data_IF_660856244168
#
_entry.id   IF_660856244168
#
_cell.length_a   1.000
_cell.length_b   1.000
_cell.length_c   1.000
_cell.angle_alpha   90.00
_cell.angle_beta   90.00
_cell.angle_gamma   90.00
#
_symmetry.space_group_name_H-M   'P 1'
#
loop_
_entity.id
_entity.type
_entity.pdbx_description
1 polymer ?
#
# COMPACT_ATOMS: atom_id res chain seq x y z
N UNK A 1 25.14 14.66 -9.28
CA UNK A 1 24.51 13.71 -9.98
C UNK A 1 23.20 13.93 -9.56
N UNK A 2 21.97 14.60 -10.21
CA UNK A 2 20.65 14.63 -9.87
C UNK A 2 20.07 12.90 -10.19
N UNK A 3 19.71 12.25 -9.40
CA UNK A 3 19.45 10.74 -9.32
C UNK A 3 17.96 11.44 -9.64
N UNK A 4 17.18 10.58 -11.00
CA UNK A 4 15.79 11.18 -11.20
C UNK A 4 15.14 9.88 -10.44
N UNK A 5 14.15 9.76 -9.46
CA UNK A 5 13.32 8.96 -8.84
C UNK A 5 12.35 8.90 -9.54
N UNK A 6 11.83 9.60 -10.08
CA UNK A 6 10.38 9.46 -10.83
C UNK A 6 9.44 7.83 -11.21
N UNK A 7 10.64 7.49 -11.93
CA UNK A 7 10.03 6.03 -12.35
C UNK A 7 9.61 5.20 -10.79
N UNK A 8 10.60 5.43 -9.73
CA UNK A 8 10.15 4.60 -8.65
C UNK A 8 9.08 4.48 -8.00
N UNK A 9 8.71 6.44 -7.64
CA UNK A 9 7.82 6.82 -7.07
C UNK A 9 5.98 6.25 -8.27
N UNK A 10 6.17 6.33 -9.44
CA UNK A 10 5.29 6.03 -10.59
C UNK A 10 5.10 4.42 -9.76
N UNK A 11 5.80 3.81 -9.70
CA UNK A 11 5.83 2.47 -10.30
C UNK A 11 5.57 2.07 -8.71
N UNK A 12 6.00 2.57 -7.27
CA UNK A 12 5.83 1.76 -5.63
C UNK A 12 3.93 2.48 -6.03
N UNK A 13 3.71 3.68 -6.40
CA UNK A 13 2.14 4.13 -6.40
C UNK A 13 1.40 2.70 -7.03
N UNK A 14 1.74 2.63 -8.24
CA UNK A 14 0.72 1.03 -9.44
C UNK A 14 1.10 0.01 -8.47
N UNK A 15 2.10 -0.25 -7.66
CA UNK A 15 2.30 -1.95 -6.92
C UNK A 15 1.30 -1.52 -5.93
N UNK A 16 1.28 -0.57 -5.28
CA UNK A 16 0.44 -0.20 -3.76
C UNK A 16 -0.81 -0.05 -4.35
N UNK A 17 -1.20 0.49 -5.21
CA UNK A 17 -3.11 0.84 -6.12
C UNK A 17 -3.01 -0.56 -6.06
N UNK A 18 -2.09 -1.62 -6.76
CA UNK A 18 -3.10 -3.23 -7.25
C UNK A 18 -3.26 -3.70 -5.81
N UNK A 19 -2.51 -3.47 -4.97
CA UNK A 19 -2.32 -3.82 -3.34
C UNK A 19 -3.92 -3.72 -2.77
N UNK A 20 -4.22 -2.26 -2.63
CA UNK A 20 -5.38 -2.51 -2.83
C UNK A 20 -6.94 -3.23 -3.57
N UNK A 21 -5.96 -3.22 -4.66
CA UNK A 21 -7.03 -3.73 -5.76
C UNK A 21 -6.94 -5.45 -5.19
N UNK A 22 -5.98 -6.38 -4.97
CA UNK A 22 -5.65 -7.84 -4.40
C UNK A 22 -6.08 -7.88 -3.30
N UNK A 23 -6.06 -6.54 -2.15
CA UNK A 23 -6.96 -6.73 -0.76
C UNK A 23 -8.61 -7.24 -1.19
N UNK A 24 -8.99 -6.40 -2.22
CA UNK A 24 -10.83 -6.41 -2.30
C UNK A 24 -10.76 -8.02 -3.00
N UNK A 25 -9.75 -8.44 -3.92
CA UNK A 25 -10.35 -9.86 -4.32
C UNK A 25 -9.78 -11.15 -3.68
N UNK A 26 -9.08 -10.67 -2.60
CA UNK A 26 -8.70 -11.64 -1.30
C UNK A 26 -9.90 -11.56 -0.67
N UNK A 27 -10.40 -10.35 -0.31
CA UNK A 27 -11.57 -10.39 0.75
C UNK A 27 -12.69 -11.43 0.49
N UNK A 28 -12.76 -11.81 1.78
CA UNK A 28 -14.42 -12.84 1.83
C UNK A 28 -13.92 -14.12 0.84
N UNK A 29 -13.00 -14.42 0.40
CA UNK A 29 -13.03 -15.80 -0.69
C UNK A 29 -12.36 -16.70 0.55
N UNK A 30 -12.47 -17.97 0.33
CA UNK A 30 -12.01 -19.17 0.72
C UNK A 30 -10.99 -19.47 -0.57
N UNK A 31 -9.96 -18.80 -0.34
CA UNK A 31 -8.58 -19.04 -1.12
C UNK A 31 -7.64 -20.37 -1.21
N UNK A 32 -7.23 -20.78 -2.23
CA UNK A 32 -6.27 -22.00 -2.08
C UNK A 32 -4.75 -21.69 -1.52
N UNK A 33 -4.17 -22.48 -0.80
CA UNK A 33 -2.97 -22.41 -0.18
C UNK A 33 -1.65 -21.59 -1.35
N UNK A 34 -1.97 -22.40 -2.50
CA UNK A 34 -0.99 -21.86 -3.43
C UNK A 34 -1.29 -19.87 -3.86
N UNK A 35 -2.63 -19.79 -3.94
CA UNK A 35 -3.23 -18.41 -4.38
C UNK A 35 -3.20 -17.51 -2.97
N UNK A 36 -3.23 -18.11 -1.76
CA UNK A 36 -2.45 -17.30 -0.44
C UNK A 36 -1.09 -17.14 -0.43
N UNK A 37 -0.61 -17.59 -0.85
CA UNK A 37 1.12 -17.75 -1.00
C UNK A 37 1.45 -16.57 -2.04
N UNK A 38 0.78 -16.22 -2.93
CA UNK A 38 1.17 -15.67 -3.94
C UNK A 38 0.64 -13.72 -3.44
N UNK A 39 -0.61 -14.28 -2.80
CA UNK A 39 -1.32 -12.37 -2.09
C UNK A 39 -0.33 -11.96 -1.16
N UNK A 40 0.45 -12.86 -0.36
CA UNK A 40 1.35 -12.92 0.79
C UNK A 40 2.61 -12.21 0.27
N UNK A 41 3.63 -12.81 -0.70
CA UNK A 41 4.83 -12.91 -1.49
C UNK A 41 4.14 -11.02 -2.32
N UNK A 42 3.02 -11.06 -2.83
CA UNK A 42 2.92 -9.90 -3.36
C UNK A 42 2.75 -8.43 -2.11
N UNK A 43 2.12 -8.56 -1.16
CA UNK A 43 2.15 -7.56 -0.19
C UNK A 43 3.45 -6.90 0.10
N UNK A 44 4.45 -8.33 0.63
CA UNK A 44 5.86 -7.92 1.22
C UNK A 44 6.50 -7.26 -0.08
N UNK A 45 6.57 -7.89 -0.77
CA UNK A 45 7.09 -6.82 -1.71
C UNK A 45 6.65 -5.46 -2.22
N UNK A 46 5.08 -5.41 -2.31
CA UNK A 46 4.61 -3.80 -2.35
C UNK A 46 5.25 -2.86 -1.16
N UNK A 47 5.02 -3.49 0.18
CA UNK A 47 6.10 -2.85 1.24
C UNK A 47 7.33 -2.54 1.05
N UNK A 48 8.11 -3.48 0.27
CA UNK A 48 9.76 -3.18 0.20
C UNK A 48 9.72 -2.21 -0.86
N UNK A 49 9.25 -1.75 -1.87
CA UNK A 49 9.48 -1.05 -2.88
C UNK A 49 8.70 0.53 -2.29
N UNK A 50 7.79 0.54 -1.68
CA UNK A 50 7.13 1.32 -0.63
C UNK A 50 8.06 1.94 0.18
N UNK A 51 9.20 0.87 0.79
CA UNK A 51 10.14 2.08 1.84
C UNK A 51 11.23 2.02 1.06
N UNK A 52 11.45 1.50 0.11
CA UNK A 52 12.73 2.34 -0.91
C UNK A 52 12.00 3.23 -1.72
N UNK A 53 10.71 3.63 -2.08
CA UNK A 53 10.33 4.88 -2.25
C UNK A 53 10.50 6.11 -1.38
N UNK A 54 10.00 5.55 0.26
CA UNK A 54 9.89 6.76 0.66
C UNK A 54 11.63 6.88 1.20
N UNK A 55 12.47 6.34 1.30
CA UNK A 55 13.82 6.36 1.50
C UNK A 55 14.37 7.35 0.54
N UNK A 56 14.31 6.86 -0.65
CA UNK A 56 14.75 8.14 -1.99
C UNK A 56 14.20 9.07 -2.46
N UNK A 57 13.33 9.15 -1.61
CA UNK A 57 12.15 11.04 -1.34
C UNK A 57 13.15 11.67 -0.14
N UNK A 58 13.42 10.95 0.96
CA UNK A 58 14.16 11.82 1.63
C UNK A 58 15.86 11.82 1.34
N UNK A 59 16.13 11.17 0.39
CA UNK A 59 17.53 11.37 -0.13
C UNK A 59 17.40 12.54 -1.00
N UNK A 60 16.23 12.80 -1.48
CA UNK A 60 16.04 13.96 -2.74
C UNK A 60 16.00 15.27 -2.59
N UNK A 61 14.85 15.20 -1.63
CA UNK A 61 14.20 16.37 -0.98
C UNK A 61 14.69 16.75 0.34
N UNK A 62 16.02 16.92 0.75
CA UNK A 62 15.99 17.04 1.86
C UNK A 62 16.35 18.36 2.76
N UNK A 63 15.77 19.33 2.12
CA UNK A 63 15.95 20.59 2.59
C UNK A 63 13.85 21.02 2.23
N UNK A 64 13.35 20.39 1.82
CA UNK A 64 11.84 20.52 1.75
C UNK A 64 10.53 19.84 2.27
N UNK A 65 10.81 18.98 3.04
CA UNK A 65 10.37 17.84 4.36
C UNK A 65 9.12 18.82 4.89
N UNK A 66 7.50 18.43 4.46
CA UNK A 66 6.57 18.65 5.75
C UNK A 66 6.87 18.31 6.54
N UNK A 67 6.65 19.01 8.03
CA UNK A 67 6.84 18.18 9.29
C UNK A 67 6.06 17.10 9.33
N UNK A 68 5.01 17.28 9.22
CA UNK A 68 3.48 16.65 9.06
C UNK A 68 3.48 15.13 8.71
N UNK A 69 4.08 14.99 6.82
CA UNK A 69 4.37 14.06 6.33
C UNK A 69 5.76 13.31 6.70
N UNK A 70 6.57 13.85 7.78
CA UNK A 70 7.61 13.22 8.32
C UNK A 70 7.50 12.67 9.09
N UNK A 71 6.60 12.97 10.36
CA UNK A 71 5.54 12.18 11.35
C UNK A 71 5.04 11.10 10.91
N UNK A 72 4.10 11.22 9.88
CA UNK A 72 3.02 10.05 9.15
C UNK A 72 4.57 9.15 8.57
N UNK A 73 5.40 9.44 8.07
CA UNK A 73 6.37 8.56 7.28
C UNK A 73 7.14 7.83 8.46
N UNK A 74 7.72 8.40 9.65
CA UNK A 74 8.79 7.69 10.45
C UNK A 74 7.21 6.88 11.13
N UNK A 75 6.04 7.36 11.58
CA UNK A 75 4.81 6.48 12.17
C UNK A 75 4.78 4.78 10.98
N UNK A 76 4.97 5.19 10.14
CA UNK A 76 4.51 3.97 8.93
C UNK A 76 5.37 3.17 9.05
N UNK A 77 7.04 3.49 8.62
CA UNK A 77 8.14 2.77 8.65
C UNK A 77 8.54 2.00 10.01
N UNK A 78 7.82 2.68 11.00
CA UNK A 78 7.91 2.04 12.51
C UNK A 78 7.15 1.00 12.91
N UNK A 79 6.00 1.05 12.24
CA UNK A 79 5.22 -0.04 12.03
C UNK A 79 5.40 -1.02 11.16
N UNK A 80 5.81 -0.87 9.81
CA UNK A 80 6.34 -1.71 8.95
C UNK A 80 7.62 -2.41 9.36
N UNK A 81 8.30 -2.42 10.58
CA UNK A 81 9.37 -2.71 10.65
C UNK A 81 9.00 -3.55 11.58
N UNK A 82 8.10 -3.07 12.90
CA UNK A 82 7.60 -3.86 14.15
C UNK A 82 6.56 -5.09 13.23
N UNK A 83 5.93 -4.99 12.43
CA UNK A 83 5.27 -5.88 11.69
C UNK A 83 6.10 -7.00 10.96
N UNK A 84 7.18 -6.89 10.21
CA UNK A 84 8.42 -7.62 9.60
C UNK A 84 8.74 -8.17 10.88
N UNK A 85 9.15 -7.55 12.24
CA UNK A 85 9.78 -8.30 13.08
C UNK A 85 9.16 -9.34 13.88
N UNK A 86 7.37 -8.99 13.75
CA UNK A 86 6.69 -10.25 14.33
C UNK A 86 6.62 -11.34 13.17
N UNK A 87 6.37 -11.04 11.89
CA UNK A 87 6.17 -11.84 10.92
C UNK A 87 7.48 -12.68 10.53
N UNK A 88 8.60 -12.16 10.65
CA UNK A 88 9.72 -13.13 10.30
C UNK A 88 10.24 -13.40 11.26
N UNK A 89 10.42 -13.06 12.73
CA UNK A 89 11.70 -13.16 13.78
C UNK A 89 10.50 -14.18 15.16
N UNK A 90 9.26 -13.80 14.45
CA UNK A 90 7.95 -14.75 15.59
C UNK A 90 8.46 -16.52 15.33
N UNK A 91 8.45 -16.55 14.44
CA UNK A 91 8.36 -18.92 14.27
C UNK A 91 9.92 -18.99 14.51
N UNK A 92 10.64 -17.83 15.00
CA UNK A 92 12.29 -18.46 15.67
C UNK A 92 12.16 -18.16 16.88
N UNK A 93 11.47 -17.42 17.69
CA UNK A 93 11.80 -17.05 19.32
C UNK A 93 10.02 -17.50 19.86
N UNK A 94 9.18 -18.27 19.14
CA UNK A 94 8.02 -18.81 19.69
C UNK A 94 7.26 -18.42 20.69
N UNK A 95 7.24 -17.44 20.78
CA UNK A 95 6.58 -16.84 22.32
C UNK A 95 5.96 -15.34 22.02
N UNK A 96 6.02 -14.91 20.70
CA UNK A 96 5.34 -13.59 20.36
C UNK A 96 4.16 -13.30 20.21
N UNK A 97 3.53 -11.95 20.81
CA UNK A 97 1.78 -12.08 20.57
C UNK A 97 0.87 -12.01 19.05
N UNK A 98 0.36 -13.46 19.01
CA UNK A 98 -0.30 -13.70 18.34
C UNK A 98 -1.30 -12.68 17.45
N UNK A 99 -1.37 -11.88 18.31
CA UNK A 99 -2.43 -10.47 17.47
C UNK A 99 -1.35 -9.83 16.14
N UNK A 100 0.04 -10.32 16.62
CA UNK A 100 0.55 -9.01 15.64
C UNK A 100 1.01 -10.12 14.37
N UNK A 101 0.91 -11.38 14.71
CA UNK A 101 1.26 -12.49 13.61
C UNK A 101 0.02 -12.49 12.24
N UNK A 102 -0.95 -11.44 12.68
CA UNK A 102 -2.24 -11.48 11.78
C UNK A 102 -1.72 -10.97 10.57
N UNK A 103 -1.83 -11.70 9.28
CA UNK A 103 -1.93 -11.06 7.81
C UNK A 103 -2.59 -9.41 7.70
N UNK A 104 -3.57 -9.39 8.81
CA UNK A 104 -4.58 -8.07 8.40
C UNK A 104 -3.50 -6.43 8.48
N UNK A 105 -2.49 -6.93 9.42
CA UNK A 105 -1.54 -6.55 9.60
C UNK A 105 -0.54 -5.88 8.91
N UNK A 106 -0.41 -6.89 7.76
CA UNK A 106 0.69 -6.52 6.45
C UNK A 106 -0.13 -5.38 5.87
N UNK A 107 -1.67 -6.26 5.63
CA UNK A 107 -2.56 -5.29 4.58
C UNK A 107 -2.27 -4.21 4.86
N UNK A 108 -2.78 -3.99 5.89
CA UNK A 108 -2.35 -2.46 6.56
C UNK A 108 -1.24 -1.95 6.59
N UNK A 109 0.05 -2.10 6.15
CA UNK A 109 1.13 -1.61 5.73
C UNK A 109 0.95 -1.08 4.55
N UNK A 110 0.17 -1.70 3.27
CA UNK A 110 0.21 -1.65 2.45
C UNK A 110 -0.94 -0.51 2.17
N UNK A 111 -1.49 -0.64 2.89
CA UNK A 111 -2.54 0.81 2.80
C UNK A 111 -2.14 2.38 3.26
N UNK A 112 -1.21 2.46 3.99
CA UNK A 112 -0.33 3.41 4.84
C UNK A 112 0.75 3.38 3.35
N UNK A 113 1.12 2.26 2.29
CA UNK A 113 1.90 2.63 1.63
C UNK A 113 1.61 3.43 0.64
N UNK A 114 -0.24 2.97 -0.08
CA UNK A 114 -0.66 3.38 -0.42
C UNK A 114 -1.06 4.88 -0.43
N UNK A 115 -1.82 4.95 0.80
CA UNK A 115 -1.96 6.57 1.17
C UNK A 115 -1.04 7.70 1.31
N UNK A 116 0.32 6.89 1.54
CA UNK A 116 1.52 7.85 1.14
C UNK A 116 2.07 7.98 0.15
N UNK A 117 1.92 7.08 -1.21
CA UNK A 117 2.25 7.36 -2.32
C UNK A 117 1.20 8.07 -3.18
N UNK A 118 -0.20 7.86 -2.90
CA UNK A 118 -1.21 8.88 -3.21
C UNK A 118 -0.96 10.22 -2.75
N UNK A 119 -0.86 10.24 -1.63
CA UNK A 119 -0.40 11.87 -1.41
C UNK A 119 0.47 12.69 -1.45
N UNK A 120 1.73 11.98 -2.27
CA UNK A 120 2.67 12.77 -2.78
C UNK A 120 2.24 12.87 -4.33
N UNK A 121 1.76 12.24 -4.79
CA UNK A 121 1.07 12.82 -6.37
C UNK A 121 0.06 13.83 -6.31
N UNK A 122 0.69 15.06 -6.30
CA UNK A 122 -0.02 16.21 -6.22
C UNK A 122 -0.97 16.34 -7.37
N UNK A 123 -2.23 15.62 -7.34
CA UNK A 123 -3.00 15.61 -8.37
C UNK A 123 -4.08 16.97 -8.03
N UNK A 124 -3.69 17.46 -9.02
CA UNK A 124 -4.62 18.67 -9.18
C UNK A 124 -6.18 18.18 -9.39
N UNK A 125 -7.43 17.90 -8.53
CA UNK A 125 -8.45 17.67 -8.86
C UNK A 125 -9.45 19.10 -9.41
N UNK A 126 -8.62 19.88 -10.22
CA UNK A 126 -8.92 21.22 -10.73
C UNK A 126 -9.59 20.21 -12.04
N UNK A 127 -9.68 19.61 -12.59
CA UNK A 127 -10.53 18.80 -13.49
C UNK A 127 -11.14 17.55 -12.91
N UNK A 128 -12.10 17.64 -12.70
CA UNK A 128 -13.23 16.55 -11.86
C UNK A 128 -13.72 15.95 -13.51
N UNK A 129 -13.27 14.92 -13.81
CA UNK A 129 -13.06 14.20 -15.11
C UNK A 129 -14.41 13.44 -15.16
N UNK A 130 -15.09 13.53 -13.73
CA UNK A 130 -16.26 12.75 -13.99
C UNK A 130 -17.22 13.38 -12.58
N UNK A 131 -18.61 13.81 -13.05
CA UNK A 131 -19.61 14.91 -12.03
C UNK A 131 -19.84 13.46 -10.61
N UNK A 132 -20.01 13.48 -9.36
CA UNK A 132 -20.30 12.84 -8.36
C UNK A 132 -21.10 12.10 -8.87
N UNK A 133 -22.56 12.60 -9.85
CA UNK A 133 -23.71 11.67 -10.25
C UNK A 133 -22.86 10.65 -11.60
N UNK A 134 -22.35 11.07 -11.90
CA UNK A 134 -21.63 9.71 -13.66
C UNK A 134 -20.77 8.84 -12.91
N UNK A 135 -19.82 9.33 -11.25
CA UNK A 135 -19.49 8.39 -10.14
C UNK A 135 -19.96 7.43 -9.93
N UNK A 136 -21.37 7.55 -9.61
CA UNK A 136 -22.29 7.21 -8.60
C UNK A 136 -23.25 5.89 -9.85
N UNK A 137 -23.14 6.29 -11.34
CA UNK A 137 -24.06 5.84 -11.74
C UNK A 137 -22.78 4.88 -12.35
N UNK A 138 -21.34 4.95 -12.53
CA UNK A 138 -20.52 3.81 -13.35
C UNK A 138 -20.07 2.91 -12.06
N UNK A 139 -20.08 3.35 -10.81
CA UNK A 139 -20.20 2.19 -9.88
C UNK A 139 -20.89 1.09 -10.29
N UNK A 140 -22.21 1.77 -9.83
CA UNK A 140 -23.29 0.74 -9.53
C UNK A 140 -23.35 -0.05 -11.52
N UNK A 141 -23.07 0.72 -12.17
CA UNK A 141 -23.00 -0.71 -13.36
C UNK A 141 -22.46 -1.45 -13.39
N UNK A 142 -21.11 -0.99 -13.14
CA UNK A 142 -19.78 -1.86 -12.94
C UNK A 142 -20.05 -3.36 -11.80
N UNK A 143 -20.65 -2.92 -10.43
CA UNK A 143 -21.26 -3.37 -9.38
C UNK A 143 -22.34 -4.54 -10.11
N UNK A 144 -23.44 -4.16 -10.83
CA UNK A 144 -24.62 -5.17 -11.33
C UNK A 144 -23.80 -5.83 -12.35
N UNK A 145 -23.11 -5.33 -13.60
CA UNK A 145 -22.54 -6.24 -14.40
C UNK A 145 -21.39 -7.56 -13.40
N UNK A 146 -20.80 -6.79 -12.92
CA UNK A 146 -19.78 -8.30 -11.88
C UNK A 146 -20.53 -8.76 -11.16
N UNK A 147 -22.18 -8.50 -10.61
CA UNK A 147 -22.70 -9.29 -10.39
C UNK A 147 -23.59 -10.08 -10.70
N UNK A 148 -23.94 -10.25 -11.99
CA UNK A 148 -25.11 -10.49 -13.32
C UNK A 148 -24.41 -11.45 -13.86
N UNK A 149 -22.98 -12.02 -13.85
CA UNK A 149 -21.89 -13.05 -14.59
C UNK A 149 -21.15 -13.46 -13.50
#
# INVERSE_FOLDING_TARGET
MIINFKLLYIFSFIISTLGIVAFFGDFGFNQSKDSRMMFDGYYHFAIAIGLISTAARYYEKRTSVNRKAFIFDLATVIFTVVIFYFHFLSPLYGSLDRFFESRYWVIMAVVFTFIREFSDLKINFKRTILNPAQLFISSFIVIITRCAF
#
